data_IF_986726482966
#
_entry.id   IF_986726482966
#
_cell.length_a   1.000
_cell.length_b   1.000
_cell.length_c   1.000
_cell.angle_alpha   90.00
_cell.angle_beta   90.00
_cell.angle_gamma   90.00
#
_symmetry.space_group_name_H-M   'P 1'
#
loop_
_entity.id
_entity.type
_entity.pdbx_description
1 polymer ?
#
# COMPACT_ATOMS: atom_id res chain seq x y z
N UNK A 1 7.18 6.61 -22.58
CA UNK A 1 5.45 5.76 -23.39
C UNK A 1 5.87 4.36 -23.49
N UNK A 2 5.02 3.83 -22.81
CA UNK A 2 5.54 2.01 -22.99
C UNK A 2 4.76 1.99 -24.86
N UNK A 3 5.62 0.42 -24.96
CA UNK A 3 5.34 0.24 -26.36
C UNK A 3 4.00 -0.93 -25.91
N UNK A 4 2.91 -0.67 -26.93
CA UNK A 4 1.69 -1.25 -26.79
C UNK A 4 1.50 -2.76 -26.16
N UNK A 5 2.81 -3.74 -26.84
CA UNK A 5 2.41 -4.92 -27.28
C UNK A 5 2.97 -5.63 -25.75
N UNK A 6 3.52 -4.39 -25.10
CA UNK A 6 3.68 -4.93 -23.29
C UNK A 6 3.40 -3.55 -22.19
N UNK A 7 2.10 -3.18 -23.12
CA UNK A 7 0.90 -2.77 -21.78
C UNK A 7 0.07 -2.81 -21.45
N UNK A 8 0.06 -3.27 -20.32
CA UNK A 8 -1.36 -3.79 -19.46
C UNK A 8 -2.40 -3.41 -19.08
N UNK A 9 -2.51 -1.94 -20.34
CA UNK A 9 -3.70 -1.13 -20.15
C UNK A 9 -4.89 -1.63 -20.68
N UNK A 10 -4.86 -2.71 -21.62
CA UNK A 10 -5.72 -3.49 -22.03
C UNK A 10 -6.56 -4.69 -20.80
N UNK A 11 -5.56 -4.67 -19.94
CA UNK A 11 -6.01 -5.68 -19.01
C UNK A 11 -6.58 -4.83 -17.59
N UNK A 12 -6.44 -3.61 -17.32
CA UNK A 12 -6.95 -2.49 -16.40
C UNK A 12 -8.74 -2.76 -16.69
N UNK A 13 -9.28 -2.39 -15.33
CA UNK A 13 -10.67 -2.71 -15.35
C UNK A 13 -10.96 -1.15 -15.85
N UNK A 14 -11.63 -1.55 -17.40
CA UNK A 14 -12.55 -0.36 -18.01
C UNK A 14 -13.30 0.67 -17.29
N UNK A 15 -14.00 0.08 -15.76
CA UNK A 15 -14.34 1.11 -15.05
C UNK A 15 -13.35 1.18 -14.04
N UNK A 16 -12.90 2.26 -13.26
CA UNK A 16 -11.95 2.19 -12.12
C UNK A 16 -12.31 1.92 -11.28
N UNK A 17 -11.84 1.29 -10.63
CA UNK A 17 -12.30 0.70 -8.88
C UNK A 17 -12.13 1.64 -7.91
N UNK A 18 -13.05 1.70 -7.33
CA UNK A 18 -13.40 2.92 -6.13
C UNK A 18 -13.60 1.82 -4.38
N UNK A 19 -12.05 2.01 -4.01
CA UNK A 19 -12.52 1.42 -2.22
C UNK A 19 -12.72 1.89 -1.68
N UNK A 20 -13.50 1.88 -0.77
CA UNK A 20 -14.11 2.42 0.31
C UNK A 20 -12.95 2.93 1.43
N UNK A 21 -11.59 2.95 1.14
CA UNK A 21 -10.49 3.17 1.96
C UNK A 21 -9.56 3.64 0.74
N UNK A 22 -8.61 4.66 1.31
CA UNK A 22 -7.68 5.14 0.35
C UNK A 22 -6.52 4.23 0.67
N UNK A 23 -5.88 3.85 -0.34
CA UNK A 23 -4.93 3.13 -0.35
C UNK A 23 -3.17 3.73 -0.46
N UNK A 24 -2.45 3.09 0.33
CA UNK A 24 -1.68 4.09 0.75
C UNK A 24 -0.24 3.09 0.82
N UNK A 25 0.68 3.30 -0.81
CA UNK A 25 2.00 2.69 -0.65
C UNK A 25 2.96 3.16 -0.42
N UNK A 26 3.90 2.12 0.34
CA UNK A 26 4.85 2.74 0.80
C UNK A 26 6.29 2.05 -0.14
N UNK A 27 6.83 2.75 -1.21
CA UNK A 27 7.41 2.20 -2.16
C UNK A 27 8.96 2.18 -1.72
N UNK A 28 9.51 1.17 -1.84
CA UNK A 28 11.07 1.21 -1.85
C UNK A 28 11.70 2.08 -3.27
N UNK A 29 12.51 2.86 -3.05
CA UNK A 29 13.21 3.49 -4.89
C UNK A 29 13.86 2.33 -5.51
N UNK A 30 14.27 0.94 -4.97
CA UNK A 30 14.40 -0.02 -5.75
C UNK A 30 13.26 -0.17 -6.98
N UNK A 31 12.06 -0.46 -6.87
CA UNK A 31 11.12 -0.39 -7.31
C UNK A 31 10.96 0.31 -8.60
N UNK A 32 11.20 2.04 -8.99
CA UNK A 32 11.06 2.19 -9.41
C UNK A 32 11.87 1.74 -10.60
N UNK A 33 12.67 0.99 -10.55
CA UNK A 33 13.57 0.59 -11.92
C UNK A 33 13.50 -0.24 -12.55
N UNK A 34 12.39 -0.96 -11.65
CA UNK A 34 11.73 -2.31 -12.30
C UNK A 34 11.15 -2.11 -13.19
N UNK A 35 11.07 -3.05 -14.15
CA UNK A 35 10.32 -3.28 -15.51
C UNK A 35 8.71 -3.55 -15.42
N UNK A 36 8.29 -3.55 -14.59
CA UNK A 36 7.14 -4.10 -13.92
C UNK A 36 6.87 -2.64 -13.02
N UNK A 37 5.88 -2.06 -13.03
CA UNK A 37 5.83 -0.75 -12.08
C UNK A 37 4.74 -0.94 -11.78
N UNK A 38 4.38 -1.66 -10.35
CA UNK A 38 2.91 -1.89 -9.69
C UNK A 38 2.33 -0.19 -9.48
N UNK A 39 3.13 0.50 -8.74
CA UNK A 39 2.19 1.71 -8.04
C UNK A 39 1.37 2.29 -9.88
N UNK A 40 2.40 2.57 -11.03
CA UNK A 40 0.76 2.88 -12.23
C UNK A 40 0.03 2.39 -12.00
N UNK A 41 0.49 1.02 -12.36
CA UNK A 41 -0.94 0.10 -12.81
C UNK A 41 -1.87 0.43 -11.64
N UNK A 42 -1.78 0.22 -10.22
CA UNK A 42 -2.60 0.74 -9.15
C UNK A 42 -3.34 2.07 -9.81
N UNK A 43 -2.70 3.11 -9.84
CA UNK A 43 -2.59 4.18 -10.03
C UNK A 43 -4.04 4.93 -10.95
N UNK A 44 -3.64 3.89 -12.11
CA UNK A 44 -4.59 3.99 -13.72
C UNK A 44 -5.66 3.21 -13.40
N UNK A 45 -5.77 2.16 -12.20
CA UNK A 45 -6.96 1.23 -12.58
C UNK A 45 -8.22 1.24 -11.38
N UNK A 46 -7.32 2.53 -10.24
CA UNK A 46 -8.12 3.20 -9.08
C UNK A 46 -9.05 4.35 -9.64
N UNK A 47 -9.89 5.20 -8.88
CA UNK A 47 -10.55 5.79 -9.54
C UNK A 47 -9.70 7.12 -8.44
N UNK A 48 -9.52 8.33 -8.95
CA UNK A 48 -8.59 9.56 -8.70
C UNK A 48 -9.15 9.66 -7.04
N UNK A 49 -7.56 10.21 -6.57
CA UNK A 49 -7.43 10.30 -5.00
C UNK A 49 -7.73 8.94 -3.91
N UNK A 50 -8.06 7.95 -4.45
CA UNK A 50 -7.93 6.40 -3.66
C UNK A 50 -6.26 6.01 -3.47
N UNK A 51 -5.79 6.44 -3.72
CA UNK A 51 -4.26 5.80 -4.02
C UNK A 51 -3.34 6.94 -4.25
N UNK A 52 -2.43 6.73 -2.89
CA UNK A 52 -1.43 7.66 -2.13
C UNK A 52 0.03 6.76 -2.44
N UNK A 53 1.10 7.46 -3.04
CA UNK A 53 2.11 6.61 -3.09
C UNK A 53 3.23 7.75 -2.75
N UNK A 54 4.13 6.89 -1.53
CA UNK A 54 5.12 7.60 -0.84
C UNK A 54 6.28 6.79 -1.21
N UNK A 55 7.31 7.31 -1.58
CA UNK A 55 8.86 7.08 -1.87
C UNK A 55 9.97 7.24 -0.79
N UNK A 56 10.35 5.48 -0.14
CA UNK A 56 11.68 5.51 1.05
C UNK A 56 12.33 4.88 0.96
N UNK A 57 13.14 4.59 2.10
CA UNK A 57 13.48 3.54 2.39
C UNK A 57 13.24 3.50 4.07
N UNK A 58 13.15 5.25 4.21
CA UNK A 58 12.87 5.28 6.02
C UNK A 58 10.93 5.55 5.93
N UNK A 59 10.49 5.51 6.34
CA UNK A 59 8.77 6.30 6.75
C UNK A 59 8.64 6.05 8.34
N UNK A 60 8.22 7.53 8.51
CA UNK A 60 7.73 8.83 7.75
C UNK A 60 9.11 9.91 7.51
N UNK A 61 9.32 10.61 6.81
CA UNK A 61 10.06 11.49 6.67
C UNK A 61 9.42 13.05 6.56
N UNK A 62 10.24 14.32 6.57
CA UNK A 62 9.95 15.27 6.24
C UNK A 62 10.19 15.83 4.94
N UNK A 63 9.91 15.03 4.05
CA UNK A 63 9.56 14.86 2.66
C UNK A 63 8.00 14.35 2.43
N UNK A 64 7.88 13.61 3.52
CA UNK A 64 6.21 13.02 3.49
C UNK A 64 5.08 13.47 4.06
N UNK A 65 4.64 14.24 3.16
CA UNK A 65 3.79 15.24 3.80
C UNK A 65 2.33 14.76 4.46
N UNK A 66 1.79 14.66 5.43
CA UNK A 66 0.55 13.74 6.08
C UNK A 66 0.90 12.41 6.32
N UNK A 67 1.74 11.73 5.98
CA UNK A 67 2.18 10.02 6.05
C UNK A 67 2.02 10.03 7.82
N UNK A 68 2.69 10.64 8.26
CA UNK A 68 2.83 11.19 9.59
C UNK A 68 0.89 10.75 10.74
N UNK A 69 0.24 11.69 10.59
CA UNK A 69 -1.18 11.34 10.84
C UNK A 69 -1.72 10.31 10.28
N UNK A 70 -1.51 9.56 8.84
CA UNK A 70 -2.22 8.57 8.49
C UNK A 70 -1.37 7.19 8.72
N UNK A 71 -0.17 7.14 9.49
CA UNK A 71 0.09 6.17 10.07
C UNK A 71 0.00 6.01 11.19
N UNK A 72 0.30 7.17 12.41
CA UNK A 72 -0.66 7.04 13.22
C UNK A 72 -2.73 6.92 13.56
N UNK A 73 -3.35 7.15 12.67
CA UNK A 73 -4.21 7.37 12.82
C UNK A 73 -4.80 5.46 13.04
N UNK A 74 -5.45 5.41 14.42
CA UNK A 74 -6.46 3.87 14.64
C UNK A 74 -6.96 3.82 13.29
N UNK A 75 -7.81 4.50 12.29
CA UNK A 75 -8.55 3.67 11.40
C UNK A 75 -7.33 3.09 10.18
N UNK A 76 -6.27 3.37 10.47
CA UNK A 76 -5.34 2.95 9.51
C UNK A 76 -4.84 1.37 9.75
N UNK A 77 -4.30 0.61 8.49
CA UNK A 77 -4.25 -0.86 8.98
C UNK A 77 -3.19 -1.07 8.06
N UNK A 78 -2.26 -1.84 8.45
CA UNK A 78 -0.76 -2.30 7.36
C UNK A 78 -1.75 -3.81 7.06
N UNK A 79 -1.38 -4.29 5.83
CA UNK A 79 -1.50 -5.89 5.05
C UNK A 79 0.12 -5.61 4.87
N UNK A 80 0.26 -6.88 5.90
CA UNK A 80 1.51 -7.17 6.10
C UNK A 80 1.60 -8.51 6.77
N UNK A 81 2.17 -9.94 6.37
CA UNK A 81 1.98 -10.86 7.28
C UNK A 81 2.97 -10.76 8.31
N UNK A 82 2.14 -11.26 9.30
CA UNK A 82 3.29 -10.99 10.71
C UNK A 82 2.36 -11.63 11.63
N UNK A 83 2.79 -12.76 12.90
CA UNK A 83 2.40 -13.85 13.50
C UNK A 83 0.84 -13.22 14.21
N UNK A 84 0.45 -11.90 14.25
CA UNK A 84 -0.49 -10.90 15.10
C UNK A 84 -1.21 -10.44 14.27
N UNK A 85 -1.23 -10.92 12.50
CA UNK A 85 -1.80 -10.42 11.25
C UNK A 85 -3.48 -11.07 11.40
N UNK A 86 -4.49 -10.39 11.48
CA UNK A 86 -6.24 -11.23 11.39
C UNK A 86 -6.25 -10.85 10.16
N UNK A 87 -7.06 -11.60 9.30
CA UNK A 87 -7.92 -11.76 7.96
C UNK A 87 -8.57 -10.34 8.17
N UNK A 88 -8.30 -9.80 7.33
CA UNK A 88 -8.84 -8.57 6.36
C UNK A 88 -10.52 -8.77 6.80
N UNK A 89 -10.88 -10.32 6.60
CA UNK A 89 -12.07 -10.27 6.25
C UNK A 89 -12.64 -10.59 8.22
N UNK A 90 -11.99 -10.79 9.26
CA UNK A 90 -12.16 -10.50 10.36
C UNK A 90 -12.06 -9.03 11.35
N UNK A 91 -11.67 -8.32 10.51
CA UNK A 91 -11.66 -6.94 11.14
C UNK A 91 -12.53 -6.36 11.57
N UNK A 92 -12.45 -6.10 12.99
CA UNK A 92 -13.80 -5.58 14.02
C UNK A 92 -14.61 -4.36 12.98
N UNK A 93 -15.76 -4.78 13.12
CA UNK A 93 -16.90 -3.73 12.37
C UNK A 93 -16.30 -2.14 12.90
N UNK A 94 -15.88 -2.13 14.27
CA UNK A 94 -16.01 -0.69 14.75
C UNK A 94 -14.72 -0.36 14.46
N UNK A 95 -14.09 -0.68 13.44
CA UNK A 95 -12.50 -0.59 12.81
C UNK A 95 -12.97 -0.09 11.24
N UNK A 96 -13.59 1.32 11.51
CA UNK A 96 -13.88 1.98 10.70
C UNK A 96 -12.63 2.18 9.65
N UNK A 97 -12.30 1.62 8.93
CA UNK A 97 -11.09 1.66 7.70
C UNK A 97 -11.07 2.44 6.60
N UNK A 98 -9.80 3.63 7.55
CA UNK A 98 -10.17 4.74 6.22
C UNK A 98 -8.90 4.56 5.48
N UNK A 99 -7.85 3.83 5.57
CA UNK A 99 -6.47 3.46 4.95
C UNK A 99 -6.05 2.48 4.92
N UNK A 100 -5.61 1.40 4.04
CA UNK A 100 -4.50 0.53 3.86
C UNK A 100 -3.24 1.12 3.65
N UNK A 101 -2.46 0.46 4.37
CA UNK A 101 -1.52 0.90 4.62
C UNK A 101 -0.42 -1.09 3.57
N UNK A 102 0.36 -0.19 2.62
CA UNK A 102 0.59 -1.38 1.83
C UNK A 102 2.74 -1.49 1.52
N UNK A 103 3.21 -2.14 1.49
CA UNK A 103 4.69 -2.11 1.40
C UNK A 103 5.51 -2.72 0.48
N UNK A 104 5.05 -1.58 -0.13
CA UNK A 104 6.10 -1.98 -2.15
C UNK A 104 7.53 -2.20 -2.05
N UNK A 105 7.89 -3.48 -2.34
CA UNK A 105 8.72 -3.70 -2.45
C UNK A 105 9.25 -5.33 -2.08
N UNK A 106 10.17 -5.76 -2.76
CA UNK A 106 10.93 -7.19 -2.53
C UNK A 106 10.59 -7.30 -1.10
N UNK A 107 10.13 -8.91 -0.84
CA UNK A 107 10.09 -9.20 0.94
C UNK A 107 11.37 -8.83 1.54
N UNK A 108 12.51 -8.65 1.34
CA UNK A 108 13.52 -8.07 1.84
C UNK A 108 13.31 -6.65 2.35
N UNK A 109 12.65 -6.21 1.27
CA UNK A 109 12.92 -4.39 1.15
C UNK A 109 11.79 -4.22 1.96
N UNK A 110 10.32 -4.79 2.06
CA UNK A 110 9.36 -4.71 2.76
C UNK A 110 9.50 -5.08 3.94
N UNK A 111 10.62 -6.24 4.33
CA UNK A 111 10.70 -6.44 5.82
C UNK A 111 11.83 -5.10 6.41
N UNK A 112 12.92 -4.74 5.68
CA UNK A 112 13.40 -3.72 6.08
C UNK A 112 12.64 -2.12 6.50
N UNK A 113 11.52 -1.90 5.39
CA UNK A 113 10.83 -1.17 5.30
C UNK A 113 10.05 -1.14 6.99
N UNK A 114 9.43 -2.60 7.25
CA UNK A 114 8.49 -2.74 8.51
C UNK A 114 9.92 -2.55 10.06
N UNK A 115 10.32 -2.71 9.29
CA UNK A 115 11.72 -3.18 10.61
C UNK A 115 12.00 -1.53 10.98
N UNK A 116 12.15 -0.84 10.55
CA UNK A 116 12.55 0.73 10.64
C UNK A 116 11.44 1.62 10.63
N UNK A 117 10.31 1.03 10.80
CA UNK A 117 9.50 2.21 10.92
C UNK A 117 8.28 1.67 11.88
N UNK A 118 8.98 1.96 13.22
CA UNK A 118 7.94 2.06 14.98
C UNK A 118 6.46 1.60 14.42
N UNK A 119 5.93 2.94 14.29
CA UNK A 119 4.52 3.03 13.44
C UNK A 119 3.92 2.29 13.10
N UNK A 120 4.45 1.46 11.86
CA UNK A 120 4.12 0.61 11.14
C UNK A 120 3.95 -0.80 12.45
N UNK A 121 4.68 -0.80 13.01
CA UNK A 121 4.69 -1.77 13.97
C UNK A 121 3.47 -1.73 15.00
N UNK A 122 3.29 -0.65 15.40
CA UNK A 122 2.04 -0.54 16.49
C UNK A 122 0.48 -0.73 15.90
N UNK A 123 0.52 -0.77 14.19
CA UNK A 123 -0.47 -0.83 13.73
C UNK A 123 -1.69 -2.19 14.00
N UNK A 124 -2.54 -1.90 13.80
CA UNK A 124 -3.11 -3.29 13.32
C UNK A 124 -2.56 -3.86 12.25
N UNK A 125 -2.77 -5.43 12.10
CA UNK A 125 -2.20 -6.34 11.17
C UNK A 125 -3.27 -7.06 10.42
N UNK A 126 -3.39 -7.03 8.95
CA UNK A 126 -3.96 -7.53 7.93
C UNK A 126 -3.48 -8.18 7.09
N UNK A 127 -4.02 -10.01 6.94
CA UNK A 127 -3.29 -10.28 5.67
C UNK A 127 -4.86 -11.33 5.32
N UNK A 128 -4.28 -11.21 3.36
CA UNK A 128 -5.58 -11.65 2.84
C UNK A 128 -4.90 -13.17 2.17
N UNK A 129 -6.00 -13.97 2.99
CA UNK A 129 -6.17 -15.15 2.24
C UNK A 129 -6.93 -15.24 1.39
N UNK A 130 -6.45 -15.33 0.02
CA UNK A 130 -7.29 -15.19 -1.51
C UNK A 130 -7.41 -17.32 -1.58
N UNK A 131 -9.04 -17.33 -0.78
CA UNK A 131 -9.21 -18.86 -1.10
C UNK A 131 -9.69 -19.00 -2.13
#
# INVERSE_FOLDING_TARGET
RRPQNVCWCNYLPKTRLKPKCNIILLQHPAEEKRSLRTAPMLTLGLAEDSCVVYKGKKFPTKKHDGLWDILSSKHSVLLYPSKKAIDIVDLPKETELHNLIILDGTWPQAKAIYNNTELLQSMIHVSIYII
#
